data_IF_114881617376
#
_entry.id   IF_114881617376
#
_cell.length_a   1.000
_cell.length_b   1.000
_cell.length_c   1.000
_cell.angle_alpha   90.00
_cell.angle_beta   90.00
_cell.angle_gamma   90.00
#
_symmetry.space_group_name_H-M   'P 1'
#
loop_
_entity.id
_entity.type
_entity.pdbx_description
1 polymer ?
#
# COMPACT_ATOMS: atom_id res chain seq x y z
N UNK A 1 -27.01 -12.19 22.73
CA UNK A 1 -26.10 -11.37 21.84
C UNK A 1 -25.08 -11.22 21.15
N UNK A 2 -25.94 -11.32 19.76
CA UNK A 2 -25.46 -11.81 18.52
C UNK A 2 -24.34 -10.62 18.19
N UNK A 3 -23.32 -10.98 17.89
CA UNK A 3 -21.54 -10.17 17.23
C UNK A 3 -22.38 -10.50 15.45
N UNK A 4 -22.61 -9.40 14.55
CA UNK A 4 -22.43 -9.92 13.36
C UNK A 4 -21.70 -9.48 12.84
N UNK A 5 -20.50 -10.68 12.18
CA UNK A 5 -19.81 -10.17 11.63
C UNK A 5 -19.64 -9.06 10.78
N UNK A 6 -18.79 -8.27 10.44
CA UNK A 6 -18.64 -7.50 8.80
C UNK A 6 -18.43 -7.75 8.17
N UNK A 7 -18.92 -7.12 6.77
CA UNK A 7 -19.39 -7.59 5.40
C UNK A 7 -17.68 -7.80 5.04
N UNK A 8 -17.43 -9.15 4.78
CA UNK A 8 -16.65 -9.34 3.68
C UNK A 8 -16.23 -8.82 2.77
N UNK A 9 -15.19 -7.92 1.89
CA UNK A 9 -15.26 -7.96 0.76
C UNK A 9 -14.25 -8.85 0.28
N UNK A 10 -15.44 -10.08 -0.67
CA UNK A 10 -14.88 -10.48 -1.67
C UNK A 10 -13.90 -10.05 -2.56
N UNK A 11 -12.55 -10.14 -2.48
CA UNK A 11 -11.52 -10.33 -3.35
C UNK A 11 -11.85 -11.31 -4.13
N UNK A 12 -12.30 -11.38 -5.68
CA UNK A 12 -12.45 -12.26 -6.63
C UNK A 12 -10.98 -12.65 -7.54
N UNK A 13 -10.08 -13.71 -7.09
CA UNK A 13 -9.41 -14.42 -8.07
C UNK A 13 -9.09 -13.95 -9.73
N UNK A 14 -8.09 -12.98 -9.56
CA UNK A 14 -7.82 -12.27 -10.90
C UNK A 14 -7.73 -13.05 -12.15
N UNK A 15 -8.94 -12.88 -12.99
CA UNK A 15 -8.36 -13.84 -14.13
C UNK A 15 -6.94 -13.05 -14.97
N UNK A 16 -5.55 -14.08 -15.36
CA UNK A 16 -4.59 -13.10 -15.77
C UNK A 16 -4.74 -12.84 -17.09
N UNK A 17 -5.43 -12.85 -17.78
CA UNK A 17 -6.18 -12.22 -18.90
C UNK A 17 -6.94 -10.85 -19.29
N UNK A 18 -7.08 -10.64 -17.79
CA UNK A 18 -7.39 -8.89 -17.35
C UNK A 18 -6.69 -7.66 -18.11
N UNK A 19 -7.46 -7.02 -18.77
CA UNK A 19 -6.67 -6.04 -19.24
C UNK A 19 -5.84 -5.50 -18.29
N UNK A 20 -4.41 -5.19 -18.92
CA UNK A 20 -2.87 -4.27 -18.16
C UNK A 20 -3.05 -3.16 -17.63
N UNK A 21 -4.54 -1.91 -18.09
CA UNK A 21 -4.66 -1.10 -17.38
C UNK A 21 -5.86 -1.03 -16.16
N UNK A 22 -6.02 -2.16 -15.84
CA UNK A 22 -7.42 -2.16 -14.65
C UNK A 22 -6.77 -3.00 -13.10
N UNK A 23 -5.47 -2.27 -12.66
CA UNK A 23 -4.76 -1.99 -11.59
C UNK A 23 -4.64 -0.51 -10.92
N UNK A 24 -4.53 -0.68 -9.88
CA UNK A 24 -3.52 0.52 -8.53
C UNK A 24 -2.51 -0.27 -7.68
N UNK A 25 -1.83 0.75 -7.87
CA UNK A 25 -0.47 0.35 -6.69
C UNK A 25 -0.81 0.73 -5.51
N UNK A 26 -0.80 -0.07 -4.59
CA UNK A 26 -0.83 0.02 -2.78
C UNK A 26 0.90 0.42 -2.42
N UNK A 27 1.33 1.49 -2.20
CA UNK A 27 2.57 1.62 -1.35
C UNK A 27 2.43 2.13 -0.09
N UNK A 28 2.15 0.81 1.32
CA UNK A 28 2.00 1.26 2.24
C UNK A 28 3.46 1.15 3.25
N UNK A 29 3.39 2.36 3.97
CA UNK A 29 4.03 2.13 5.06
C UNK A 29 5.73 1.98 5.25
N UNK A 30 5.86 1.65 4.11
CA UNK A 30 7.71 1.97 3.76
C UNK A 30 8.08 3.31 4.10
N UNK A 31 8.27 3.30 5.58
CA UNK A 31 8.47 4.29 6.48
C UNK A 31 10.17 3.80 7.01
N UNK A 32 10.95 5.01 7.21
CA UNK A 32 11.88 5.09 7.15
C UNK A 32 12.39 4.08 9.26
N UNK A 33 11.28 4.00 9.77
CA UNK A 33 11.52 3.15 10.88
C UNK A 33 10.83 1.74 11.20
N UNK A 34 9.77 1.47 10.28
CA UNK A 34 9.16 0.45 10.22
C UNK A 34 10.47 -0.42 9.33
N UNK A 35 10.95 -0.30 7.90
CA UNK A 35 12.03 -0.94 7.37
C UNK A 35 13.09 -1.05 8.21
N UNK A 36 13.51 -0.76 9.06
CA UNK A 36 14.36 -1.46 10.33
C UNK A 36 14.00 -2.71 10.91
N UNK A 37 12.70 -2.94 10.71
CA UNK A 37 12.13 -4.25 11.26
C UNK A 37 12.76 -5.16 10.42
N UNK A 38 12.19 -5.10 8.96
CA UNK A 38 12.44 -5.69 7.88
C UNK A 38 13.98 -7.00 8.25
N UNK A 39 13.64 -7.76 8.67
CA UNK A 39 14.48 -8.79 8.48
C UNK A 39 14.54 -10.47 8.11
N UNK A 40 13.79 -10.52 6.82
CA UNK A 40 13.58 -11.55 5.85
C UNK A 40 14.33 -11.26 4.67
N UNK A 41 14.16 -10.38 4.08
CA UNK A 41 15.17 -9.90 3.33
C UNK A 41 16.58 -8.96 3.25
N UNK A 42 17.64 -9.30 2.77
CA UNK A 42 18.72 -8.29 2.36
C UNK A 42 18.11 -7.24 2.32
N UNK A 43 19.19 -6.00 3.34
CA UNK A 43 18.52 -4.95 2.97
C UNK A 43 18.86 -4.24 1.78
N UNK A 44 19.88 -4.45 0.90
CA UNK A 44 19.83 -3.93 -0.64
C UNK A 44 18.80 -4.79 -1.10
N UNK A 45 18.84 -5.48 -1.19
CA UNK A 45 17.69 -7.11 -2.09
C UNK A 45 16.15 -6.01 -1.95
N UNK A 46 16.11 -5.76 -0.52
CA UNK A 46 15.06 -5.11 0.00
C UNK A 46 14.45 -3.85 -1.11
N UNK A 47 15.69 -2.98 -0.83
CA UNK A 47 15.64 -1.66 -1.05
C UNK A 47 15.39 -1.40 -2.97
N UNK A 48 16.40 -2.36 -3.49
CA UNK A 48 15.88 -2.80 -4.82
C UNK A 48 14.57 -3.45 -5.09
N UNK A 49 13.81 -4.08 -4.23
CA UNK A 49 12.85 -4.72 -5.42
C UNK A 49 11.75 -3.49 -4.87
N UNK A 50 11.69 -2.68 -3.84
CA UNK A 50 10.82 -1.85 -3.77
C UNK A 50 10.91 -0.49 -5.22
N UNK A 51 11.93 -0.40 -5.10
CA UNK A 51 12.31 0.65 -6.21
C UNK A 51 11.96 0.44 -7.84
N UNK A 52 11.92 -1.36 -8.16
CA UNK A 52 11.62 -1.45 -8.94
C UNK A 52 10.16 -1.91 -9.43
N UNK A 53 9.10 -1.69 -8.36
CA UNK A 53 7.79 -1.86 -7.80
C UNK A 53 7.37 -0.47 -8.49
N UNK A 54 7.91 0.29 -7.72
CA UNK A 54 7.89 1.93 -7.83
C UNK A 54 8.28 2.40 -9.23
N UNK A 55 8.89 2.10 -9.93
CA UNK A 55 9.54 2.31 -11.25
C UNK A 55 8.38 1.53 -12.21
N UNK A 56 7.99 0.69 -11.66
CA UNK A 56 7.11 -0.25 -12.83
C UNK A 56 5.28 0.47 -12.58
N UNK A 57 5.10 0.80 -11.49
CA UNK A 57 3.80 2.02 -11.76
C UNK A 57 3.97 3.11 -12.40
N UNK A 58 5.35 3.73 -12.23
CA UNK A 58 5.22 5.10 -12.89
C UNK A 58 6.05 4.98 -14.56
N UNK A 59 6.65 3.89 -14.65
CA UNK A 59 6.55 3.66 -16.49
C UNK A 59 5.59 2.95 -16.94
N UNK A 60 4.66 2.45 -16.30
CA UNK A 60 3.28 1.93 -17.20
C UNK A 60 2.02 3.45 -16.78
N UNK A 61 2.75 4.53 -16.08
CA UNK A 61 1.33 5.27 -15.33
C UNK A 61 0.17 5.08 -14.74
N UNK A 62 0.17 3.66 -14.41
CA UNK A 62 -0.75 3.04 -13.35
C UNK A 62 -0.89 4.04 -12.32
N UNK A 63 -2.63 3.96 -11.78
CA UNK A 63 -2.60 5.06 -10.45
C UNK A 63 -1.88 4.61 -9.33
N UNK A 64 -1.52 5.62 -8.23
CA UNK A 64 -0.55 4.73 -7.16
C UNK A 64 -1.64 5.43 -5.71
N UNK A 65 -1.37 4.93 -4.72
CA UNK A 65 -2.03 5.42 -3.58
C UNK A 65 -0.71 4.97 -2.42
N UNK A 66 0.25 6.35 -2.13
CA UNK A 66 1.20 5.92 -0.92
C UNK A 66 0.08 6.47 0.26
N UNK A 67 0.68 5.21 1.68
CA UNK A 67 0.37 5.94 2.60
C UNK A 67 1.34 5.43 4.00
N UNK A 68 1.03 6.44 5.31
CA UNK A 68 1.76 5.98 6.57
C UNK A 68 1.01 6.35 7.46
N UNK A 69 1.15 5.58 8.29
CA UNK A 69 1.53 5.14 9.85
C UNK A 69 1.88 5.90 10.53
N UNK A 70 1.24 6.75 11.70
CA UNK A 70 2.17 7.23 12.67
C UNK A 70 3.79 8.19 12.04
N UNK A 71 3.55 9.04 11.09
CA UNK A 71 4.89 9.17 10.02
C UNK A 71 5.80 10.09 10.92
N UNK A 72 5.40 10.99 11.82
CA UNK A 72 5.66 12.15 12.73
C UNK A 72 6.19 11.51 14.02
N UNK A 73 5.92 10.20 14.42
CA UNK A 73 6.21 9.02 15.02
C UNK A 73 7.13 8.34 15.37
N UNK A 74 7.82 7.35 15.86
CA UNK A 74 8.98 6.34 15.56
C UNK A 74 9.15 5.94 14.39
N UNK A 75 7.56 5.50 13.73
CA UNK A 75 7.45 4.96 12.27
C UNK A 75 8.37 5.87 11.62
N UNK A 76 8.86 7.18 11.82
CA UNK A 76 9.36 8.26 10.70
C UNK A 76 8.39 8.45 9.37
N UNK A 77 9.15 9.36 8.61
CA UNK A 77 8.46 9.43 7.15
C UNK A 77 8.68 8.22 6.29
N UNK A 78 7.77 8.12 5.21
CA UNK A 78 7.61 7.30 4.03
C UNK A 78 9.61 7.61 3.45
N UNK A 79 9.89 6.70 3.17
CA UNK A 79 11.69 6.71 1.94
C UNK A 79 11.30 7.46 0.87
N UNK A 80 12.49 8.11 1.08
CA UNK A 80 11.79 9.84 0.16
C UNK A 80 11.59 9.52 -1.44
N UNK A 81 12.55 8.36 -1.57
CA UNK A 81 12.25 7.72 -3.38
C UNK A 81 11.12 7.80 -3.91
N UNK A 82 10.24 7.13 -3.01
CA UNK A 82 8.95 6.64 -3.26
C UNK A 82 8.05 7.96 -3.75
N UNK A 83 7.73 8.95 -3.11
CA UNK A 83 6.98 10.42 -3.55
C UNK A 83 8.11 11.27 -4.57
N UNK A 84 9.53 11.01 -4.34
CA UNK A 84 9.75 11.42 -5.68
C UNK A 84 9.47 10.43 -7.39
N UNK A 85 9.66 9.34 -7.03
CA UNK A 85 9.32 9.11 -8.18
C UNK A 85 7.76 9.24 -8.51
N UNK A 86 6.97 9.28 -8.29
CA UNK A 86 5.46 8.84 -7.96
C UNK A 86 4.96 10.53 -7.49
N UNK A 87 5.38 11.88 -8.10
CA UNK A 87 5.19 13.16 -7.24
C UNK A 87 3.83 13.25 -7.07
N UNK A 88 2.95 13.15 -8.24
CA UNK A 88 1.66 13.46 -8.18
C UNK A 88 0.06 12.44 -7.63
N UNK A 89 0.68 11.15 -6.97
CA UNK A 89 0.41 10.03 -6.76
C UNK A 89 -0.30 10.66 -4.86
N UNK A 90 -1.57 10.47 -4.61
CA UNK A 90 -1.82 10.77 -3.00
C UNK A 90 -0.77 10.35 -2.05
N UNK A 91 -0.73 11.03 -0.90
CA UNK A 91 0.44 10.46 0.28
C UNK A 91 -0.60 10.58 1.09
N UNK A 92 -1.28 9.50 1.56
CA UNK A 92 -2.16 9.92 2.80
C UNK A 92 -1.32 9.07 4.01
N UNK A 93 -1.07 10.10 5.13
CA UNK A 93 -0.69 10.32 6.48
C UNK A 93 -1.72 9.71 7.39
N UNK A 94 -1.39 8.48 7.84
CA UNK A 94 -2.78 7.97 8.88
C UNK A 94 -1.92 8.34 10.19
N UNK A 95 -2.90 9.33 11.33
CA UNK A 95 -2.38 9.12 12.53
C UNK A 95 -2.24 7.82 13.44
N UNK A 96 -2.69 6.70 13.14
CA UNK A 96 -2.71 5.59 13.60
C UNK A 96 -3.24 4.13 13.30
N UNK A 97 -3.89 4.45 12.44
CA UNK A 97 -4.76 3.07 12.46
C UNK A 97 -3.69 1.75 11.18
N UNK A 98 -4.16 1.03 11.80
CA UNK A 98 -2.98 -0.44 11.22
C UNK A 98 -3.92 -0.56 9.91
N UNK A 99 -5.09 -0.90 9.83
CA UNK A 99 -5.77 -1.00 8.61
C UNK A 99 -5.87 0.40 7.81
N UNK A 100 -5.17 0.36 6.64
CA UNK A 100 -5.32 1.49 5.54
C UNK A 100 -6.86 1.74 5.07
N UNK A 101 -7.30 0.42 5.58
CA UNK A 101 -8.84 1.27 4.78
C UNK A 101 -9.93 1.55 5.70
N UNK A 102 -9.08 1.74 6.95
CA UNK A 102 -9.86 2.22 8.37
C UNK A 102 -10.39 3.58 8.19
N UNK A 103 -9.06 4.19 7.30
CA UNK A 103 -8.71 5.90 7.01
C UNK A 103 -9.47 5.90 5.83
N UNK A 104 -10.52 6.82 5.76
CA UNK A 104 -11.79 7.06 4.90
C UNK A 104 -11.25 7.90 3.56
N UNK A 105 -10.09 8.61 3.77
CA UNK A 105 -9.25 9.27 2.71
C UNK A 105 -8.72 8.52 1.85
N UNK A 106 -7.80 7.08 2.27
CA UNK A 106 -7.32 6.08 1.78
C UNK A 106 -8.45 5.36 0.86
N UNK A 107 -9.09 4.29 1.80
CA UNK A 107 -10.40 4.45 1.28
C UNK A 107 -10.79 4.95 -0.09
N UNK A 108 -11.32 5.96 -0.34
CA UNK A 108 -11.87 7.00 -0.85
C UNK A 108 -10.64 7.17 -2.05
N UNK A 109 -9.06 7.47 -1.72
CA UNK A 109 -8.34 7.13 -3.15
C UNK A 109 -8.47 6.58 -4.03
N UNK A 110 -8.17 5.22 -3.34
CA UNK A 110 -8.22 3.47 -3.91
C UNK A 110 -9.50 3.68 -5.03
N UNK A 111 -10.95 3.38 -4.42
CA UNK A 111 -12.06 3.90 -4.88
C UNK A 111 -12.24 5.04 -5.86
N UNK A 112 -11.45 5.74 -5.93
CA UNK A 112 -11.48 6.64 -6.98
C UNK A 112 -10.60 6.25 -7.86
N UNK A 113 -9.49 5.68 -7.76
CA UNK A 113 -9.56 4.96 -8.99
C UNK A 113 -9.85 4.61 -9.85
N UNK A 114 -10.77 3.52 -9.80
CA UNK A 114 -11.87 2.78 -10.70
C UNK A 114 -11.40 1.76 -11.02
N UNK A 115 -10.29 0.91 -10.73
CA UNK A 115 -9.68 0.01 -10.75
C UNK A 115 -10.28 -1.14 -9.88
N UNK A 116 -9.68 -2.43 -10.56
CA UNK A 116 -10.12 -3.33 -9.90
C UNK A 116 -9.47 -4.68 -9.36
N UNK A 117 -7.94 -4.48 -9.68
CA UNK A 117 -7.09 -4.81 -9.43
C UNK A 117 -5.83 -4.47 -8.26
N UNK A 118 -5.48 -4.84 -7.36
CA UNK A 118 -5.09 -4.07 -6.33
C UNK A 118 -3.51 -5.05 -6.64
N UNK A 119 -2.67 -4.21 -6.30
CA UNK A 119 -0.97 -4.67 -6.38
C UNK A 119 -0.79 -3.90 -4.97
N UNK A 120 -0.08 -4.75 -3.64
CA UNK A 120 0.09 -4.50 -2.65
C UNK A 120 1.28 -4.34 -2.43
N UNK A 121 1.96 -3.55 -1.71
CA UNK A 121 3.21 -3.56 -1.26
C UNK A 121 3.70 -2.81 -0.24
N UNK A 122 4.28 -3.66 0.98
CA UNK A 122 4.36 -3.00 2.34
C UNK A 122 4.84 -2.97 3.55
N UNK A 123 5.21 -2.77 4.91
CA UNK A 123 5.92 -3.20 5.95
C UNK A 123 4.88 -2.64 7.04
N UNK A 124 4.72 -3.75 8.10
CA UNK A 124 5.20 -4.94 8.32
C UNK A 124 4.36 -5.64 7.23
N UNK A 125 4.13 -6.98 6.74
CA UNK A 125 3.37 -8.06 5.83
C UNK A 125 2.32 -8.48 6.72
N UNK A 126 2.65 -9.04 7.91
CA UNK A 126 1.48 -9.28 8.71
C UNK A 126 1.00 -8.97 9.05
N UNK A 127 1.19 -7.35 9.17
CA UNK A 127 0.15 -6.26 9.88
C UNK A 127 -0.63 -5.48 8.40
N UNK A 128 0.51 -4.22 8.42
CA UNK A 128 0.06 -3.60 7.50
C UNK A 128 -0.86 -3.61 5.94
N UNK A 129 0.10 -5.14 5.55
CA UNK A 129 0.00 -5.64 4.16
C UNK A 129 -1.31 -6.96 4.46
N UNK A 130 -1.41 -7.38 5.42
CA UNK A 130 -2.31 -8.90 5.47
C UNK A 130 -3.57 -8.39 5.93
N UNK A 131 -4.05 -6.88 6.99
CA UNK A 131 -4.66 -6.44 7.15
C UNK A 131 -5.98 -5.65 5.83
N UNK A 132 -5.06 -5.29 4.22
CA UNK A 132 -5.87 -4.93 3.64
C UNK A 132 -6.50 -5.98 2.89
N UNK A 133 -5.75 -7.39 3.05
CA UNK A 133 -6.60 -8.52 2.51
C UNK A 133 -7.73 -8.80 3.14
N UNK A 134 -8.23 -8.37 4.44
CA UNK A 134 -9.24 -8.65 4.88
C UNK A 134 -10.30 -7.63 5.30
N UNK A 135 -9.84 -6.30 4.53
CA UNK A 135 -10.54 -5.76 4.30
C UNK A 135 -11.01 -6.05 3.35
#
# INVERSE_FOLDING_TARGET
>A
MGFSRPKEYEWQHTDPNKKKDDCVFLFVDHQSGLIQLVRDFDPNEFHTNVLALVKTAAYFKAPAVLTTSFDDGPNGPIAKEIPEMLPNEPLIRRPGQINAMDNEDFANAVKATGKKQVIISGVLTEVCVASLLSA
#
